data_IF_490116434772
#
_entry.id   IF_490116434772
#
_cell.length_a   1.000
_cell.length_b   1.000
_cell.length_c   1.000
_cell.angle_alpha   90.00
_cell.angle_beta   90.00
_cell.angle_gamma   90.00
#
_symmetry.space_group_name_H-M   'P 1'
#
loop_
_entity.id
_entity.type
_entity.pdbx_description
1 polymer ?
#
# COMPACT_ATOMS: atom_id res chain seq x y z
N UNK A 1 12.05 -38.49 11.35
CA UNK A 1 11.63 -37.41 9.87
C UNK A 1 11.49 -36.54 10.59
N UNK A 2 12.41 -35.55 10.73
CA UNK A 2 12.78 -34.27 11.01
C UNK A 2 13.22 -33.41 9.89
N UNK A 3 12.49 -32.38 9.33
CA UNK A 3 12.98 -31.34 8.64
C UNK A 3 12.40 -29.75 8.94
N UNK A 4 13.40 -28.42 9.56
CA UNK A 4 13.35 -27.54 10.32
C UNK A 4 13.76 -26.37 9.41
N UNK A 5 13.01 -25.28 8.33
CA UNK A 5 13.61 -24.18 8.19
C UNK A 5 12.55 -23.26 7.85
N UNK A 6 12.39 -22.05 8.32
CA UNK A 6 13.12 -20.80 8.54
C UNK A 6 12.97 -20.15 9.41
N UNK A 7 12.88 -18.98 9.88
CA UNK A 7 12.94 -17.77 10.58
C UNK A 7 14.12 -16.87 10.11
N UNK A 8 13.63 -15.85 9.43
CA UNK A 8 14.07 -14.67 9.07
C UNK A 8 13.81 -13.56 9.55
N UNK A 9 13.78 -12.90 10.64
CA UNK A 9 13.85 -11.54 10.99
C UNK A 9 14.60 -10.78 10.16
N UNK A 10 14.14 -9.34 9.40
CA UNK A 10 14.83 -8.71 9.18
C UNK A 10 14.86 -7.51 9.86
N UNK A 11 15.81 -7.22 10.63
CA UNK A 11 16.58 -5.88 11.21
C UNK A 11 16.43 -4.54 10.26
N UNK A 12 16.06 -3.54 10.67
CA UNK A 12 16.00 -2.21 10.92
C UNK A 12 17.27 -1.23 9.41
N UNK A 13 16.61 -0.85 8.38
CA UNK A 13 18.02 0.56 8.97
C UNK A 13 16.81 1.82 7.50
N UNK A 14 16.57 2.82 8.76
CA UNK A 14 17.06 4.04 8.48
C UNK A 14 17.06 4.37 7.39
N UNK A 15 15.77 5.48 7.17
CA UNK A 15 15.64 6.24 6.24
C UNK A 15 16.72 7.82 6.02
N UNK A 16 17.79 7.52 5.21
CA UNK A 16 18.93 8.52 5.11
C UNK A 16 17.77 9.93 3.75
N UNK A 17 17.39 11.04 4.24
CA UNK A 17 17.03 12.33 3.28
C UNK A 17 18.36 12.55 2.62
N UNK A 18 18.77 12.83 1.73
CA UNK A 18 19.35 12.95 0.81
C UNK A 18 18.97 14.85 -0.15
N UNK A 19 19.33 15.44 0.64
CA UNK A 19 18.62 16.92 -0.15
C UNK A 19 20.23 17.82 -0.54
N UNK A 20 20.78 18.06 -1.78
CA UNK A 20 21.61 18.90 -2.00
C UNK A 20 21.36 19.85 -3.32
N UNK A 21 21.39 20.69 -2.95
CA UNK A 21 20.90 22.43 -3.86
C UNK A 21 22.85 22.21 -4.80
N UNK A 22 22.49 23.32 -6.45
CA UNK A 22 23.19 23.87 -7.39
C UNK A 22 24.35 24.29 -6.40
N UNK A 23 25.71 24.14 -7.47
CA UNK A 23 26.54 25.37 -7.68
C UNK A 23 28.42 24.41 -8.06
N UNK A 24 28.74 24.72 -9.20
CA UNK A 24 29.56 25.98 -9.66
C UNK A 24 30.50 25.78 -9.71
N UNK A 25 31.75 25.46 -10.69
CA UNK A 25 32.53 26.59 -11.34
C UNK A 25 34.33 25.43 -11.67
N UNK A 26 34.32 25.25 -12.73
CA UNK A 26 35.86 25.48 -13.27
C UNK A 26 37.09 24.94 -12.75
N UNK A 27 37.93 24.19 -13.24
CA UNK A 27 39.45 24.38 -13.54
C UNK A 27 40.13 23.43 -13.72
N UNK A 28 40.67 22.91 -14.78
CA UNK A 28 41.86 23.14 -15.35
C UNK A 28 43.50 21.77 -14.90
N UNK A 29 43.35 21.47 -15.53
CA UNK A 29 45.08 20.44 -15.64
C UNK A 29 45.25 19.62 -16.61
N UNK A 30 46.18 19.33 -17.59
CA UNK A 30 47.00 18.47 -18.76
C UNK A 30 48.09 19.05 -18.37
N UNK A 31 49.27 17.77 -18.93
CA UNK A 31 48.96 16.71 -19.23
C UNK A 31 50.64 16.04 -18.93
N UNK A 32 50.69 14.75 -18.70
CA UNK A 32 52.06 14.07 -19.18
C UNK A 32 51.95 12.33 -19.14
N UNK A 33 52.25 11.40 -20.21
CA UNK A 33 52.25 9.87 -20.63
C UNK A 33 52.18 9.17 -20.75
N UNK A 34 52.77 9.24 -22.67
CA UNK A 34 53.38 7.51 -22.45
C UNK A 34 52.24 6.69 -23.74
N UNK A 35 52.49 6.22 -24.49
CA UNK A 35 51.93 5.06 -25.62
C UNK A 35 52.10 3.84 -24.73
N UNK A 36 51.36 2.95 -24.80
CA UNK A 36 51.82 1.19 -25.17
C UNK A 36 50.42 0.58 -25.72
N UNK A 37 50.48 -0.30 -27.03
CA UNK A 37 49.58 -0.80 -27.63
C UNK A 37 49.37 -2.34 -27.12
N UNK A 38 48.15 -2.44 -26.63
CA UNK A 38 48.03 -3.99 -26.47
C UNK A 38 46.47 -4.22 -26.90
N UNK A 39 46.41 -5.61 -27.58
CA UNK A 39 45.68 -5.77 -28.81
C UNK A 39 44.34 -6.31 -27.58
N UNK A 40 43.37 -5.70 -27.84
CA UNK A 40 41.76 -6.28 -27.92
C UNK A 40 41.23 -7.41 -27.37
N UNK A 41 40.76 -7.88 -26.51
CA UNK A 41 39.34 -8.61 -26.37
C UNK A 41 38.23 -8.08 -25.29
N UNK A 42 37.32 -8.31 -26.66
CA UNK A 42 35.51 -7.89 -26.36
C UNK A 42 35.04 -8.01 -25.71
N UNK A 43 34.60 -7.92 -24.55
CA UNK A 43 32.77 -8.13 -23.83
C UNK A 43 32.35 -6.82 -23.71
N UNK A 44 31.58 -6.92 -24.56
CA UNK A 44 30.73 -6.19 -24.13
C UNK A 44 29.44 -6.09 -23.40
N UNK A 45 29.58 -5.97 -22.11
CA UNK A 45 28.31 -5.50 -21.20
C UNK A 45 27.86 -4.62 -22.32
N UNK A 46 26.18 -5.31 -23.11
CA UNK A 46 25.46 -4.25 -23.10
C UNK A 46 25.18 -3.21 -22.47
N UNK A 47 25.17 -1.91 -22.15
CA UNK A 47 24.92 -0.70 -21.25
C UNK A 47 23.62 -0.32 -21.88
N UNK A 48 22.42 -0.96 -21.06
CA UNK A 48 21.21 -0.57 -21.48
C UNK A 48 21.34 1.01 -21.37
N UNK A 49 20.49 1.62 -22.18
CA UNK A 49 20.97 3.04 -22.16
C UNK A 49 19.73 3.72 -21.33
N UNK A 50 20.39 4.57 -20.16
CA UNK A 50 19.53 5.28 -19.25
C UNK A 50 18.84 6.19 -20.18
N UNK A 51 17.33 6.17 -19.70
CA UNK A 51 16.36 6.94 -20.31
C UNK A 51 16.41 7.83 -20.85
N UNK A 52 17.47 8.64 -21.32
CA UNK A 52 17.06 10.04 -21.89
C UNK A 52 15.80 10.65 -21.21
N UNK A 53 15.76 11.12 -20.90
CA UNK A 53 14.52 12.40 -20.76
C UNK A 53 14.42 13.07 -21.86
N UNK A 54 13.48 12.71 -22.79
CA UNK A 54 13.42 13.35 -24.17
C UNK A 54 11.90 14.54 -24.15
N UNK A 55 12.66 15.13 -24.26
CA UNK A 55 12.12 16.46 -24.55
C UNK A 55 10.51 16.48 -25.08
N UNK A 56 9.48 16.85 -24.82
CA UNK A 56 8.27 16.46 -24.56
C UNK A 56 8.19 17.50 -26.12
N UNK A 57 7.25 17.10 -27.14
CA UNK A 57 6.86 17.57 -28.46
C UNK A 57 6.14 18.68 -28.29
N UNK A 58 6.30 19.65 -29.00
CA UNK A 58 5.14 20.72 -28.80
C UNK A 58 3.64 20.64 -29.01
N UNK A 59 3.00 20.25 -28.70
CA UNK A 59 1.95 19.71 -29.99
C UNK A 59 0.78 18.90 -28.88
N UNK A 60 1.17 18.91 -27.96
CA UNK A 60 0.08 17.37 -27.53
C UNK A 60 -0.45 17.94 -26.00
N UNK A 61 -2.23 17.92 -26.42
CA UNK A 61 -3.07 17.89 -25.26
C UNK A 61 -2.62 18.75 -23.98
N UNK A 62 -3.00 19.55 -23.24
CA UNK A 62 -3.24 21.03 -22.40
C UNK A 62 -4.12 19.79 -21.56
N UNK A 63 -3.92 18.75 -20.95
CA UNK A 63 -4.78 18.11 -20.43
C UNK A 63 -4.21 16.90 -19.50
N UNK A 64 -4.50 16.92 -18.11
CA UNK A 64 -3.52 16.20 -17.24
C UNK A 64 -4.76 15.25 -16.42
N UNK A 65 -4.43 14.03 -16.42
CA UNK A 65 -5.44 13.22 -15.87
C UNK A 65 -4.80 13.73 -14.09
N UNK A 66 -6.26 13.47 -13.55
CA UNK A 66 -6.24 13.46 -12.05
C UNK A 66 -6.86 11.97 -11.16
N UNK A 67 -6.03 11.11 -11.15
CA UNK A 67 -6.91 9.68 -10.39
C UNK A 67 -6.86 9.66 -8.65
N UNK A 68 -7.94 9.44 -8.64
CA UNK A 68 -7.94 9.56 -6.60
C UNK A 68 -8.71 7.41 -6.98
N UNK A 69 -8.28 7.22 -5.70
CA UNK A 69 -8.29 6.09 -5.34
C UNK A 69 -9.39 5.64 -4.28
N UNK A 70 -10.35 4.65 -4.22
CA UNK A 70 -10.96 3.74 -3.29
C UNK A 70 -10.78 2.67 -3.11
N UNK A 71 -9.63 2.19 -1.82
CA UNK A 71 -9.79 0.59 -1.66
C UNK A 71 -10.34 0.40 -0.75
N UNK A 72 -11.03 -0.49 -0.77
CA UNK A 72 -11.70 -1.03 0.60
C UNK A 72 -10.91 -3.13 1.16
N UNK A 73 -10.44 -2.70 2.17
CA UNK A 73 -9.41 -3.94 2.52
C UNK A 73 -10.66 -4.47 3.83
N UNK A 74 -10.60 -5.92 3.65
CA UNK A 74 -11.29 -6.80 4.44
C UNK A 74 -10.17 -7.04 5.36
N UNK A 75 -10.35 -6.41 6.76
CA UNK A 75 -10.05 -7.11 7.86
C UNK A 75 -9.70 -8.47 8.52
N UNK A 76 -8.98 -8.95 8.55
CA UNK A 76 -8.49 -10.41 8.92
C UNK A 76 -9.40 -10.51 10.60
N UNK A 77 -10.19 -11.21 10.52
CA UNK A 77 -11.19 -11.11 11.75
C UNK A 77 -11.67 -12.71 12.68
N UNK A 78 -11.74 -12.51 13.41
CA UNK A 78 -12.87 -14.12 13.34
C UNK A 78 -13.99 -13.85 13.68
N UNK A 79 -14.75 -12.78 13.78
CA UNK A 79 -15.85 -12.01 13.94
C UNK A 79 -16.10 -10.81 12.89
N UNK A 80 -17.16 -10.85 13.11
CA UNK A 80 -17.65 -9.60 12.34
C UNK A 80 -17.71 -8.05 12.83
N UNK A 81 -17.75 -7.20 12.31
CA UNK A 81 -17.49 -5.82 12.50
C UNK A 81 -18.25 -5.39 13.73
N UNK A 82 -19.87 -5.88 13.83
CA UNK A 82 -21.15 -5.57 14.91
C UNK A 82 -21.81 -6.55 15.18
N UNK A 83 -20.96 -7.79 15.13
CA UNK A 83 -21.94 -9.53 15.28
C UNK A 83 -21.30 -10.58 15.80
N UNK A 84 -20.84 -11.23 16.26
CA UNK A 84 -20.58 -12.44 16.98
C UNK A 84 -20.42 -13.55 15.52
N UNK A 85 -21.10 -13.52 14.73
CA UNK A 85 -20.85 -14.13 13.49
C UNK A 85 -19.51 -14.55 12.94
N UNK A 86 -19.21 -15.52 12.43
CA UNK A 86 -17.95 -15.70 12.20
C UNK A 86 -17.66 -15.68 10.84
N UNK A 87 -16.43 -14.67 10.56
CA UNK A 87 -16.17 -14.35 9.01
C UNK A 87 -15.00 -15.26 8.56
N UNK A 88 -15.55 -16.48 7.86
CA UNK A 88 -15.15 -17.48 6.84
C UNK A 88 -15.40 -17.63 5.42
N UNK A 89 -14.39 -17.55 4.20
CA UNK A 89 -14.27 -17.40 2.95
C UNK A 89 -15.16 -18.62 2.47
N UNK A 90 -16.11 -18.92 1.47
CA UNK A 90 -16.67 -19.95 0.73
C UNK A 90 -17.73 -20.63 1.64
N UNK A 91 -18.02 -20.16 2.96
CA UNK A 91 -19.26 -20.93 3.49
C UNK A 91 -20.38 -21.18 2.97
N UNK A 92 -21.40 -21.92 3.22
CA UNK A 92 -22.73 -22.08 2.56
C UNK A 92 -23.65 -20.70 2.63
N UNK A 93 -24.23 -20.70 1.87
CA UNK A 93 -25.18 -19.69 1.72
C UNK A 93 -25.85 -19.27 3.07
N UNK A 94 -25.95 -17.97 3.65
CA UNK A 94 -26.80 -17.59 4.62
C UNK A 94 -26.74 -18.79 5.90
N UNK A 95 -25.82 -19.15 6.43
CA UNK A 95 -25.13 -19.95 7.42
C UNK A 95 -24.41 -19.14 8.74
N UNK A 96 -23.91 -18.17 7.96
CA UNK A 96 -22.91 -17.48 8.79
C UNK A 96 -23.93 -16.30 9.37
N UNK A 97 -24.51 -16.26 9.81
CA UNK A 97 -25.76 -14.74 9.68
C UNK A 97 -26.28 -14.76 11.20
N UNK A 98 -26.56 -14.23 11.95
CA UNK A 98 -26.91 -13.69 13.45
C UNK A 98 -28.22 -12.82 13.39
N UNK A 99 -28.92 -12.53 14.04
CA UNK A 99 -29.76 -12.33 14.16
C UNK A 99 -29.96 -10.50 13.97
N UNK A 100 -28.57 -9.77 14.20
CA UNK A 100 -28.52 -8.35 14.02
C UNK A 100 -27.70 -8.60 12.04
N UNK A 101 -27.29 -9.70 11.83
CA UNK A 101 -26.54 -9.33 10.31
C UNK A 101 -28.16 -9.46 9.45
N UNK A 102 -28.94 -10.33 9.64
CA UNK A 102 -30.40 -10.16 9.44
C UNK A 102 -31.31 -9.02 9.60
N UNK A 103 -30.68 -8.32 10.37
CA UNK A 103 -31.01 -6.80 11.03
C UNK A 103 -32.85 -7.03 11.53
N UNK A 104 -32.91 -8.65 12.08
CA UNK A 104 -34.35 -8.22 12.74
C UNK A 104 -34.59 -7.34 13.92
N UNK A 105 -35.84 -6.69 14.00
CA UNK A 105 -36.09 -5.64 14.94
C UNK A 105 -35.64 -6.20 16.53
N UNK A 106 -34.79 -5.27 17.39
CA UNK A 106 -34.41 -4.97 18.78
C UNK A 106 -32.86 -5.59 18.47
N UNK A 107 -32.34 -5.33 17.69
CA UNK A 107 -30.96 -6.25 17.76
C UNK A 107 -30.48 -4.69 17.49
N UNK A 108 -29.47 -5.18 18.29
CA UNK A 108 -28.24 -4.40 18.58
C UNK A 108 -26.82 -4.18 18.54
N UNK A 109 -25.75 -2.95 18.00
CA UNK A 109 -24.90 -3.56 17.26
C UNK A 109 -23.56 -3.66 18.43
N UNK A 110 -22.81 -4.82 18.35
CA UNK A 110 -21.40 -4.62 19.55
C UNK A 110 -20.33 -4.81 18.56
N UNK A 111 -19.64 -3.44 18.97
CA UNK A 111 -18.25 -3.39 18.01
C UNK A 111 -17.27 -4.51 18.16
N UNK A 112 -16.56 -4.83 17.59
CA UNK A 112 -15.67 -5.52 17.45
C UNK A 112 -14.43 -4.73 17.70
N UNK A 113 -13.52 -5.08 19.00
CA UNK A 113 -12.17 -4.34 19.57
C UNK A 113 -10.69 -4.95 18.42
N UNK A 114 -10.84 -6.09 18.07
CA UNK A 114 -9.71 -6.75 17.01
C UNK A 114 -10.03 -5.88 15.72
N UNK A 115 -11.43 -5.60 15.27
CA UNK A 115 -10.92 -4.63 14.11
C UNK A 115 -10.60 -3.58 14.17
N UNK A 116 -11.20 -3.04 15.42
CA UNK A 116 -10.54 -1.37 15.67
C UNK A 116 -9.48 -1.43 16.03
N UNK A 117 -8.86 -2.55 16.61
CA UNK A 117 -7.25 -2.46 16.42
C UNK A 117 -6.34 -2.83 15.44
N UNK A 118 -7.17 -3.24 14.31
CA UNK A 118 -6.48 -3.45 12.74
C UNK A 118 -6.30 -2.41 12.03
N UNK A 119 -7.34 -1.70 12.47
CA UNK A 119 -7.76 -0.40 11.72
C UNK A 119 -7.06 0.39 11.77
N UNK A 120 -6.22 0.80 13.77
CA UNK A 120 -5.53 2.15 14.12
C UNK A 120 -4.01 1.63 13.55
N UNK A 121 -3.63 0.18 13.61
CA UNK A 121 -2.69 -0.43 13.05
C UNK A 121 -2.47 0.03 11.38
N UNK A 122 -3.45 0.01 10.88
CA UNK A 122 -3.07 0.30 9.44
C UNK A 122 -2.97 1.90 8.67
N UNK A 123 -3.74 2.51 10.08
CA UNK A 123 -3.70 3.75 10.29
C UNK A 123 -1.76 4.49 10.31
N UNK A 124 -1.73 3.81 11.68
CA UNK A 124 0.00 4.37 11.63
C UNK A 124 0.63 3.54 10.79
N UNK A 125 0.49 2.26 10.17
CA UNK A 125 1.69 1.77 9.10
C UNK A 125 1.48 2.72 8.11
N UNK A 126 0.64 3.37 7.66
CA UNK A 126 0.40 4.56 6.28
C UNK A 126 0.97 6.03 6.92
N UNK A 127 1.29 5.93 7.88
CA UNK A 127 1.22 7.37 8.66
C UNK A 127 0.36 8.07 8.51
N UNK A 128 -1.20 8.16 9.06
CA UNK A 128 -1.76 8.81 9.16
C UNK A 128 -1.88 9.71 10.68
N UNK A 129 -2.42 10.43 11.11
CA UNK A 129 -2.96 11.12 12.01
C UNK A 129 -3.91 10.43 12.77
N UNK A 130 -4.16 9.79 13.76
CA UNK A 130 -5.27 8.74 14.59
C UNK A 130 -5.84 10.18 15.62
N UNK A 131 -7.29 10.13 15.23
CA UNK A 131 -8.30 11.11 16.12
C UNK A 131 -8.50 9.82 17.12
N UNK A 132 -8.34 10.71 18.63
CA UNK A 132 -8.58 10.30 19.89
C UNK A 132 -10.13 9.59 19.89
N UNK A 133 -11.21 10.63 18.99
CA UNK A 133 -12.54 9.64 19.31
C UNK A 133 -13.03 10.25 18.05
N UNK A 134 -13.69 9.02 17.81
CA UNK A 134 -14.43 8.84 16.47
C UNK A 134 -15.66 7.91 16.44
N UNK A 135 -17.01 8.03 15.95
CA UNK A 135 -18.02 7.79 16.00
C UNK A 135 -18.39 6.98 14.87
N UNK A 136 -19.22 6.29 14.72
CA UNK A 136 -20.08 5.30 13.27
C UNK A 136 -21.28 6.14 12.70
N UNK A 137 -20.94 6.04 12.05
CA UNK A 137 -22.48 6.91 11.45
C UNK A 137 -23.51 6.06 10.78
N UNK A 138 -24.24 5.97 10.15
CA UNK A 138 -25.61 5.40 8.92
C UNK A 138 -25.25 6.02 7.96
N UNK A 139 -25.08 5.15 7.01
CA UNK A 139 -24.90 5.38 5.55
C UNK A 139 -26.28 4.47 4.71
N UNK A 140 -27.28 5.45 5.22
CA UNK A 140 -28.33 5.05 4.52
C UNK A 140 -29.05 5.18 2.50
N UNK A 141 -29.32 3.34 2.40
CA UNK A 141 -29.74 3.67 1.15
C UNK A 141 -30.13 2.39 0.95
N UNK A 142 -31.19 2.14 -0.52
CA UNK A 142 -31.77 0.65 -0.26
C UNK A 142 -30.72 0.06 -1.04
N UNK A 143 -30.34 -1.54 -0.89
CA UNK A 143 -30.39 -2.17 -1.84
C UNK A 143 -30.35 -3.57 -1.04
N UNK A 144 -30.71 -4.80 -1.86
CA UNK A 144 -31.22 -5.97 -1.57
C UNK A 144 -29.99 -6.79 -0.37
N UNK A 145 -28.91 -6.58 -0.43
CA UNK A 145 -27.65 -7.16 0.18
C UNK A 145 -27.03 -5.90 1.34
N UNK A 146 -27.86 -5.28 1.66
CA UNK A 146 -27.72 -4.19 2.97
C UNK A 146 -29.31 -4.20 3.31
N UNK A 147 -29.30 -5.32 4.41
CA UNK A 147 -30.57 -5.20 4.85
C UNK A 147 -31.23 -4.56 6.36
N UNK A 148 -30.30 -3.58 6.61
CA UNK A 148 -30.67 -2.34 7.40
C UNK A 148 -31.06 -1.35 6.78
N UNK A 149 -32.54 -0.73 6.87
CA UNK A 149 -33.25 0.19 6.36
C UNK A 149 -34.01 1.03 7.46
N UNK A 150 -33.64 1.28 8.90
CA UNK A 150 -34.00 2.63 9.71
C UNK A 150 -33.00 2.76 10.62
#
# INVERSE_FOLDING_TARGET
MAAPVLCRLWSGRRWALAYINRGSRHGAGTPTGSRSSGKREQSSVVQQPLITAEKPRKGEHEWAAVVGLEIHAQISSNSKLFSGSQVHFAAPPNSLVSFFDASLPGTLPVLNRRCVEAAVMTGLALNCRINKKSLFDRKHYFYADLPRVS
#
